data_IF_623613162271
#
_entry.id   IF_623613162271
#
_cell.length_a   1.000
_cell.length_b   1.000
_cell.length_c   1.000
_cell.angle_alpha   90.00
_cell.angle_beta   90.00
_cell.angle_gamma   90.00
#
_symmetry.space_group_name_H-M   'P 1'
#
loop_
_entity.id
_entity.type
_entity.pdbx_description
1 polymer ?
#
# COMPACT_ATOMS: atom_id res chain seq x y z
N UNK A 1 17.38 28.28 -13.21
CA UNK A 1 16.68 29.42 -12.90
C UNK A 1 15.23 29.28 -11.68
N UNK A 2 14.66 28.89 -12.46
CA UNK A 2 12.94 28.79 -11.90
C UNK A 2 12.71 27.15 -11.96
N UNK A 3 13.30 26.45 -12.40
CA UNK A 3 12.76 24.56 -12.22
C UNK A 3 13.65 24.42 -11.22
N UNK A 4 14.90 25.10 -10.41
CA UNK A 4 15.80 24.77 -9.56
C UNK A 4 15.34 25.36 -8.43
N UNK A 5 14.57 26.97 -8.28
CA UNK A 5 14.62 27.41 -7.30
C UNK A 5 13.02 26.29 -6.92
N UNK A 6 12.04 25.90 -7.94
CA UNK A 6 10.98 24.70 -7.54
C UNK A 6 11.93 23.74 -6.96
N UNK A 7 12.98 23.44 -7.04
CA UNK A 7 13.52 21.86 -6.88
C UNK A 7 14.21 22.12 -5.51
N UNK A 8 15.03 23.10 -5.35
CA UNK A 8 15.59 23.84 -3.89
C UNK A 8 14.14 23.93 -2.47
N UNK A 9 12.92 24.31 -3.06
CA UNK A 9 11.43 24.13 -2.17
C UNK A 9 11.21 23.11 -1.97
N UNK A 10 11.42 21.88 -2.89
CA UNK A 10 10.26 20.65 -2.95
C UNK A 10 10.93 19.66 -2.25
N UNK A 11 12.62 19.75 -2.28
CA UNK A 11 13.66 18.86 -1.87
C UNK A 11 14.64 19.07 -0.45
N UNK A 12 14.33 20.24 -0.21
CA UNK A 12 14.82 21.37 1.28
C UNK A 12 15.33 20.05 2.07
N UNK A 13 13.82 19.24 2.19
CA UNK A 13 14.01 18.17 3.49
C UNK A 13 14.40 16.65 3.55
N UNK A 14 14.87 16.39 1.53
CA UNK A 14 14.63 15.21 1.13
C UNK A 14 16.10 14.34 2.03
N UNK A 15 17.04 15.05 2.27
CA UNK A 15 18.02 14.79 3.71
C UNK A 15 17.91 14.22 4.85
N UNK A 16 16.73 14.29 4.89
CA UNK A 16 15.64 14.16 6.69
C UNK A 16 15.28 12.72 6.38
N UNK A 17 14.76 12.04 5.07
CA UNK A 17 13.75 11.13 4.77
C UNK A 17 15.28 9.85 4.92
N UNK A 18 15.02 8.92 5.98
CA UNK A 18 15.40 7.69 5.73
C UNK A 18 16.10 6.44 4.63
N UNK A 19 17.12 6.75 3.89
CA UNK A 19 17.70 5.94 2.94
C UNK A 19 17.14 6.77 1.86
N UNK A 20 17.39 8.13 1.87
CA UNK A 20 16.48 9.31 1.23
C UNK A 20 18.67 10.05 0.56
N UNK A 21 19.53 9.18 -0.03
CA UNK A 21 20.49 9.26 -0.56
C UNK A 21 21.01 8.59 -1.68
N UNK A 22 21.53 10.06 -3.05
CA UNK A 22 21.94 9.46 -3.99
C UNK A 22 21.44 10.57 -4.95
N UNK A 23 21.93 10.48 -6.01
CA UNK A 23 21.68 11.74 -6.98
C UNK A 23 20.30 11.37 -7.90
N UNK A 24 19.52 11.92 -7.93
CA UNK A 24 18.13 12.34 -9.08
C UNK A 24 18.65 12.98 -10.26
N UNK A 25 18.07 12.94 -11.16
CA UNK A 25 17.90 13.65 -12.45
C UNK A 25 16.78 13.53 -12.63
N UNK A 26 16.36 15.01 -13.41
CA UNK A 26 15.01 15.48 -14.05
C UNK A 26 15.22 15.52 -15.40
N UNK A 27 14.55 14.99 -16.19
CA UNK A 27 14.93 14.77 -17.96
C UNK A 27 13.43 16.23 -18.30
N UNK A 28 13.38 16.66 -18.55
CA UNK A 28 12.43 17.41 -18.74
C UNK A 28 11.77 17.28 -20.24
N UNK A 29 10.51 17.37 -20.76
CA UNK A 29 10.49 17.22 -22.48
C UNK A 29 10.55 18.57 -22.67
N UNK A 30 10.55 19.53 -22.43
CA UNK A 30 11.54 20.56 -22.97
C UNK A 30 12.83 20.34 -23.10
N UNK A 31 13.43 19.53 -22.88
CA UNK A 31 14.53 19.33 -22.87
C UNK A 31 15.49 19.72 -21.73
N UNK A 32 15.13 20.78 -21.03
CA UNK A 32 15.87 20.83 -19.98
C UNK A 32 16.19 19.82 -19.11
N UNK A 33 17.20 20.22 -18.48
CA UNK A 33 17.35 18.78 -17.16
C UNK A 33 18.07 19.46 -15.87
N UNK A 34 17.72 18.62 -14.45
CA UNK A 34 18.21 19.85 -13.51
C UNK A 34 18.43 18.16 -12.39
N UNK A 35 19.62 18.27 -11.80
CA UNK A 35 19.80 17.18 -10.84
C UNK A 35 19.54 17.41 -9.31
N UNK A 36 19.42 16.65 -8.59
CA UNK A 36 19.36 17.24 -6.97
C UNK A 36 20.06 16.20 -6.68
N UNK A 37 21.68 16.21 -5.93
CA UNK A 37 22.14 15.31 -4.79
C UNK A 37 21.34 15.15 -3.74
N UNK A 38 21.41 14.48 -2.88
CA UNK A 38 21.21 14.23 -1.82
C UNK A 38 22.05 13.47 -0.68
N UNK A 39 22.47 14.20 0.25
CA UNK A 39 23.83 13.53 1.21
C UNK A 39 23.22 14.07 2.65
N UNK A 40 24.52 14.31 3.24
CA UNK A 40 24.01 15.31 4.41
C UNK A 40 23.00 16.61 4.14
N UNK A 41 23.61 16.91 2.71
CA UNK A 41 22.83 18.46 2.79
C UNK A 41 22.16 18.05 1.28
N UNK A 42 21.53 18.74 0.75
CA UNK A 42 20.43 18.53 -0.79
C UNK A 42 21.05 19.75 -1.36
N UNK A 43 21.92 19.17 -2.55
CA UNK A 43 22.17 20.11 -3.67
C UNK A 43 21.59 20.21 -4.68
N UNK A 44 21.03 20.90 -5.33
CA UNK A 44 20.02 21.34 -6.65
C UNK A 44 20.71 22.02 -7.65
N UNK A 45 20.86 21.74 -9.01
CA UNK A 45 22.02 22.18 -10.09
C UNK A 45 22.31 20.84 -11.19
N UNK A 46 23.41 21.18 -12.09
CA UNK A 46 23.82 20.25 -13.06
C UNK A 46 24.80 19.92 -11.80
N UNK A 47 24.90 17.86 -11.83
CA UNK A 47 25.76 16.99 -11.47
C UNK A 47 26.49 16.35 -12.30
N UNK A 48 27.83 16.28 -12.66
CA UNK A 48 28.27 15.32 -13.79
C UNK A 48 28.49 13.84 -13.12
N UNK A 49 28.03 13.85 -11.95
CA UNK A 49 27.98 12.47 -11.39
C UNK A 49 27.07 11.45 -12.43
N UNK A 50 27.27 9.76 -12.83
CA UNK A 50 25.88 9.44 -12.74
C UNK A 50 24.95 9.20 -11.71
N UNK A 51 23.57 9.42 -12.33
CA UNK A 51 22.62 9.33 -11.59
C UNK A 51 22.14 8.48 -11.22
N UNK A 52 21.91 8.06 -10.11
CA UNK A 52 20.72 6.59 -9.29
C UNK A 52 19.79 6.74 -9.60
N UNK A 53 18.65 8.23 -9.94
CA UNK A 53 17.38 7.51 -10.62
C UNK A 53 17.56 8.80 -11.40
N UNK A 54 16.71 8.64 -12.56
CA UNK A 54 16.32 9.75 -13.62
C UNK A 54 14.78 9.65 -14.10
N UNK A 55 13.99 10.56 -13.45
CA UNK A 55 12.95 11.08 -13.74
C UNK A 55 12.39 11.90 -14.79
N UNK A 56 11.65 10.94 -16.03
CA UNK A 56 11.35 12.15 -17.31
C UNK A 56 9.62 12.32 -17.03
N UNK A 57 9.59 13.68 -17.02
CA UNK A 57 8.35 14.44 -16.99
C UNK A 57 8.14 15.92 -17.57
N UNK A 58 7.04 16.08 -17.73
CA UNK A 58 6.54 17.70 -18.33
C UNK A 58 7.32 18.56 -17.39
N UNK A 59 7.62 19.79 -18.06
CA UNK A 59 7.59 21.09 -16.99
C UNK A 59 6.28 21.39 -15.49
N UNK A 60 5.47 21.33 -16.72
CA UNK A 60 3.79 21.61 -16.05
C UNK A 60 3.85 20.48 -15.25
N UNK A 61 3.79 19.49 -15.34
CA UNK A 61 4.24 18.52 -14.25
C UNK A 61 4.41 18.60 -12.99
N UNK A 62 5.90 19.13 -13.01
CA UNK A 62 7.06 19.17 -12.00
C UNK A 62 6.24 20.61 -11.21
N UNK A 63 6.30 21.24 -12.13
CA UNK A 63 5.16 22.79 -11.25
C UNK A 63 3.73 21.89 -10.57
N UNK A 64 3.17 21.50 -11.12
CA UNK A 64 1.81 21.09 -10.56
C UNK A 64 2.13 20.39 -9.24
N UNK A 65 3.15 19.25 -9.00
CA UNK A 65 3.83 18.70 -8.09
C UNK A 65 4.01 19.41 -7.30
N UNK A 66 5.12 20.60 -7.85
CA UNK A 66 5.25 21.59 -6.33
C UNK A 66 3.99 22.29 -5.66
N UNK A 67 3.15 22.52 -6.81
CA UNK A 67 2.03 23.03 -6.08
C UNK A 67 0.96 22.57 -5.27
N UNK A 68 1.14 20.93 -5.35
CA UNK A 68 0.28 20.29 -4.36
C UNK A 68 -1.45 19.92 -5.56
N UNK A 69 -0.76 20.24 -6.58
CA UNK A 69 -2.15 20.45 -7.75
C UNK A 69 -2.19 18.95 -8.35
N UNK A 70 -1.01 18.60 -8.21
CA UNK A 70 -0.89 17.14 -9.30
C UNK A 70 -0.26 15.96 -8.35
N UNK A 71 -0.59 14.76 -7.88
CA UNK A 71 0.08 13.54 -7.26
C UNK A 71 1.11 13.08 -7.80
N UNK A 72 2.65 12.67 -7.08
CA UNK A 72 3.96 12.17 -8.13
C UNK A 72 3.31 10.45 -8.70
N UNK A 73 3.18 9.85 -7.55
CA UNK A 73 2.24 8.87 -8.08
C UNK A 73 1.33 7.86 -9.00
N UNK A 74 0.29 8.83 -9.25
CA UNK A 74 -0.54 9.36 -9.94
C UNK A 74 -0.31 10.04 -11.40
N UNK A 75 0.88 10.55 -11.38
CA UNK A 75 1.40 10.63 -12.48
C UNK A 75 2.36 9.86 -13.07
N UNK A 76 2.76 9.11 -12.61
CA UNK A 76 3.10 7.80 -12.60
C UNK A 76 2.30 6.81 -13.10
N UNK A 77 1.45 6.87 -12.02
CA UNK A 77 0.49 5.32 -12.95
C UNK A 77 -0.53 5.96 -13.97
N UNK A 78 -0.38 7.08 -14.09
CA UNK A 78 -1.14 7.72 -15.73
C UNK A 78 0.18 7.29 -16.95
N UNK A 79 1.42 7.01 -16.73
CA UNK A 79 2.52 7.00 -17.78
C UNK A 79 2.80 8.57 -17.87
N UNK A 80 2.23 9.47 -17.15
CA UNK A 80 3.03 10.87 -17.58
C UNK A 80 4.23 11.07 -17.14
N UNK A 81 4.68 10.02 -16.12
CA UNK A 81 6.17 10.12 -15.65
C UNK A 81 6.78 8.47 -15.92
N UNK A 82 8.01 8.89 -15.93
CA UNK A 82 8.94 7.27 -16.05
C UNK A 82 10.09 7.92 -15.53
N UNK A 83 10.54 6.22 -14.94
CA UNK A 83 11.62 6.19 -13.58
C UNK A 83 12.47 5.57 -14.61
N UNK A 84 13.67 5.43 -14.17
CA UNK A 84 14.77 4.76 -14.23
C UNK A 84 15.96 4.11 -13.18
N UNK A 85 16.37 3.96 -13.37
CA UNK A 85 17.51 3.46 -12.33
C UNK A 85 16.97 2.71 -11.02
N UNK A 86 17.19 3.28 -9.42
CA UNK A 86 16.70 2.81 -8.39
C UNK A 86 15.47 3.31 -8.26
N UNK A 87 14.84 2.22 -7.98
CA UNK A 87 13.19 2.37 -7.62
C UNK A 87 13.11 2.01 -6.57
N UNK A 88 13.91 2.14 -5.83
CA UNK A 88 13.88 2.18 -3.97
C UNK A 88 13.86 3.41 -3.51
N UNK A 89 15.20 4.39 -4.79
CA UNK A 89 15.18 5.76 -4.25
C UNK A 89 13.83 6.48 -4.58
N UNK A 90 13.32 5.98 -5.47
CA UNK A 90 12.43 6.88 -6.55
C UNK A 90 11.31 6.54 -5.74
N UNK A 91 10.81 5.47 -4.68
CA UNK A 91 9.46 5.55 -3.79
C UNK A 91 9.34 6.25 -2.96
N UNK A 92 10.47 7.01 -2.45
CA UNK A 92 10.66 7.88 -1.49
C UNK A 92 10.77 8.97 -1.79
N UNK A 93 10.73 9.67 -3.02
CA UNK A 93 10.18 11.24 -3.59
C UNK A 93 8.84 11.72 -3.32
N UNK A 94 8.05 10.75 -3.03
CA UNK A 94 6.44 11.28 -2.47
C UNK A 94 6.65 11.83 -1.09
N UNK A 95 7.47 11.00 -0.29
CA UNK A 95 7.83 11.53 1.39
C UNK A 95 8.86 12.50 1.29
N UNK A 96 9.86 12.47 0.49
CA UNK A 96 10.72 13.82 0.45
C UNK A 96 10.19 14.96 0.06
N UNK A 97 9.02 14.95 -0.94
CA UNK A 97 8.05 16.11 -1.06
C UNK A 97 7.27 16.37 0.28
N UNK A 98 6.62 15.53 0.31
CA UNK A 98 5.83 15.59 1.21
C UNK A 98 6.27 16.57 2.63
N UNK A 99 7.29 16.52 3.03
CA UNK A 99 8.14 16.77 4.31
C UNK A 99 8.38 18.04 4.03
N UNK A 100 9.11 18.55 2.70
CA UNK A 100 9.57 19.88 2.02
C UNK A 100 8.09 20.69 2.49
N UNK A 101 7.20 20.32 2.21
CA UNK A 101 5.58 21.22 1.87
C UNK A 101 5.37 21.19 2.87
N UNK A 102 5.36 20.50 4.46
CA UNK A 102 4.88 20.60 5.39
C UNK A 102 5.34 21.46 6.43
N UNK A 103 4.45 22.22 7.40
CA UNK A 103 4.96 23.20 8.47
C UNK A 103 5.78 22.29 9.71
N UNK A 104 7.03 22.86 9.81
CA UNK A 104 7.86 22.26 11.07
C UNK A 104 7.07 21.31 12.01
N UNK A 105 5.68 21.84 12.71
CA UNK A 105 4.57 21.63 13.63
C UNK A 105 4.25 20.53 13.54
N UNK A 106 4.62 19.91 12.13
CA UNK A 106 2.94 18.62 12.36
C UNK A 106 4.02 16.95 12.26
N UNK A 107 5.13 17.16 12.06
CA UNK A 107 5.55 15.46 12.59
C UNK A 107 7.13 15.84 13.53
N UNK A 108 7.12 14.50 13.96
CA UNK A 108 8.20 13.81 14.65
C UNK A 108 9.02 14.26 13.76
N UNK A 109 10.29 14.43 14.52
CA UNK A 109 12.15 13.64 13.81
C UNK A 109 11.57 12.72 13.36
N UNK A 110 12.21 12.29 12.15
CA UNK A 110 12.32 10.72 11.71
C UNK A 110 14.04 10.55 11.94
N UNK A 111 14.05 9.94 12.87
CA UNK A 111 15.47 9.78 13.62
C UNK A 111 16.26 8.96 12.49
N UNK A 112 17.58 9.62 11.80
CA UNK A 112 18.38 9.51 10.44
C UNK A 112 19.20 8.08 10.92
N UNK A 113 18.70 6.82 12.18
CA UNK A 113 19.80 5.44 11.95
C UNK A 113 18.78 4.31 11.92
N UNK A 114 17.82 4.26 11.08
CA UNK A 114 17.30 2.94 11.62
C UNK A 114 18.41 2.10 10.17
N UNK A 115 18.86 1.90 10.54
CA UNK A 115 19.62 -0.06 9.91
C UNK A 115 18.27 -0.43 10.76
N UNK A 116 17.87 -1.64 10.12
CA UNK A 116 17.39 -3.09 10.04
C UNK A 116 16.41 -2.94 11.30
N UNK A 117 16.38 -2.08 12.78
CA UNK A 117 15.67 -2.27 13.71
C UNK A 117 14.66 -2.54 13.59
N UNK A 118 13.36 -3.38 14.32
CA UNK A 118 12.60 -3.99 14.79
C UNK A 118 12.38 -3.62 16.27
N UNK A 119 11.46 -2.36 16.22
CA UNK A 119 10.81 -1.90 17.36
C UNK A 119 9.73 -2.85 17.70
N UNK A 120 9.39 -3.32 19.05
CA UNK A 120 7.88 -3.61 19.32
C UNK A 120 7.16 -2.97 18.64
N UNK A 121 5.47 -3.87 18.27
CA UNK A 121 4.45 -2.84 17.86
C UNK A 121 3.84 -1.79 18.95
N UNK A 122 3.70 -0.91 18.89
CA UNK A 122 3.19 0.01 20.22
C UNK A 122 1.74 -1.06 20.08
N UNK A 123 1.11 -0.33 21.05
CA UNK A 123 -0.50 -0.96 21.47
C UNK A 123 -1.23 -0.04 21.13
N UNK A 124 -2.69 -0.41 20.68
CA UNK A 124 -3.97 0.11 20.03
C UNK A 124 -4.78 -0.21 20.89
N UNK A 125 -5.75 1.02 20.10
CA UNK A 125 -6.96 0.99 20.87
C UNK A 125 -7.76 -0.20 20.42
N UNK A 126 -7.74 -0.47 19.34
CA UNK A 126 -8.52 -1.94 18.80
C UNK A 126 -7.90 -3.29 19.57
N UNK A 127 -6.89 -2.98 20.36
CA UNK A 127 -6.84 -4.23 21.12
C UNK A 127 -7.35 -4.35 22.17
N UNK A 128 -7.64 -3.49 23.19
CA UNK A 128 -8.40 -3.00 23.98
C UNK A 128 -10.10 -3.57 23.85
N UNK A 129 -10.63 -2.94 22.71
CA UNK A 129 -11.87 -3.24 21.90
C UNK A 129 -12.19 -4.85 21.90
N UNK A 130 -10.41 -5.87 21.06
CA UNK A 130 -10.92 -7.15 20.72
C UNK A 130 -10.93 -7.81 22.30
N UNK A 131 -9.87 -7.63 22.94
CA UNK A 131 -9.52 -7.79 24.13
C UNK A 131 -10.97 -8.20 25.04
N UNK A 132 -11.63 -7.28 24.96
CA UNK A 132 -12.79 -7.64 26.00
C UNK A 132 -14.24 -7.44 25.32
N UNK A 133 -13.74 -8.55 24.17
CA UNK A 133 -15.10 -9.62 23.54
C UNK A 133 -15.05 -10.91 23.35
N UNK A 134 -16.05 -11.81 23.21
CA UNK A 134 -16.36 -13.31 23.20
C UNK A 134 -14.48 -13.55 21.96
N UNK A 135 -13.84 -14.66 21.51
CA UNK A 135 -13.11 -14.89 20.88
C UNK A 135 -13.72 -15.55 19.42
N UNK A 136 -13.63 -14.76 18.12
CA UNK A 136 -14.18 -14.55 16.91
C UNK A 136 -13.56 -15.44 16.30
N UNK A 137 -14.69 -16.78 16.02
CA UNK A 137 -14.36 -18.37 15.19
C UNK A 137 -14.32 -18.14 13.91
N UNK A 138 -15.14 -17.07 13.17
CA UNK A 138 -15.57 -16.73 12.34
C UNK A 138 -15.96 -15.40 11.51
N UNK A 139 -15.44 -15.31 10.21
CA UNK A 139 -16.42 -14.17 9.28
C UNK A 139 -17.08 -13.94 9.05
N UNK A 140 -18.07 -12.79 9.48
CA UNK A 140 -19.70 -13.09 9.28
C UNK A 140 -19.62 -13.13 7.61
N UNK A 141 -21.05 -13.21 7.08
CA UNK A 141 -21.26 -12.39 5.72
C UNK A 141 -22.48 -12.23 5.60
N UNK A 142 -22.51 -10.89 5.13
CA UNK A 142 -23.86 -10.21 4.84
C UNK A 142 -23.99 -9.59 3.32
N UNK A 143 -25.21 -10.08 2.50
CA UNK A 143 -24.94 -9.32 1.54
C UNK A 143 -25.02 -7.85 1.51
N UNK A 144 -24.57 -7.37 0.33
CA UNK A 144 -24.55 -5.58 0.25
C UNK A 144 -26.01 -4.96 -0.23
N UNK A 145 -27.10 -6.03 -0.28
CA UNK A 145 -28.81 -5.25 0.24
C UNK A 145 -28.96 -5.06 1.22
N UNK A 146 -28.40 -6.39 1.91
CA UNK A 146 -28.78 -6.38 3.72
C UNK A 146 -28.50 -5.67 4.97
N UNK A 147 -26.69 -5.08 4.85
CA UNK A 147 -25.86 -4.55 5.36
C UNK A 147 -26.01 -2.85 5.17
N UNK A 148 -26.68 -2.34 5.97
CA UNK A 148 -27.32 -1.02 5.87
C UNK A 148 -25.58 -0.05 6.54
N UNK A 149 -25.50 1.15 6.38
CA UNK A 149 -24.15 1.59 6.85
C UNK A 149 -24.39 2.12 8.40
N UNK A 150 -25.56 2.20 8.87
CA UNK A 150 -25.56 1.99 10.46
C UNK A 150 -25.36 0.64 11.09
N UNK A 151 -25.91 -0.08 10.45
CA UNK A 151 -25.74 -1.50 10.64
C UNK A 151 -24.20 -1.99 10.61
N UNK A 152 -24.08 -1.56 9.56
CA UNK A 152 -22.12 -1.71 9.69
C UNK A 152 -21.22 -1.10 10.63
N UNK A 153 -22.23 0.04 10.47
CA UNK A 153 -20.92 1.13 11.98
C UNK A 153 -21.18 0.10 13.17
N UNK A 154 -22.51 0.13 13.87
CA UNK A 154 -22.62 -0.11 15.05
C UNK A 154 -21.97 -1.56 15.31
N UNK A 155 -22.23 -2.84 13.90
CA UNK A 155 -21.58 -3.98 14.41
C UNK A 155 -20.24 -4.32 14.22
N UNK A 156 -19.54 -3.61 13.11
CA UNK A 156 -18.62 -3.95 12.91
C UNK A 156 -17.34 -2.85 13.00
N UNK A 157 -17.89 -1.79 12.80
CA UNK A 157 -16.68 -0.44 13.01
C UNK A 157 -16.94 -0.28 14.59
N UNK A 158 -17.38 -0.19 15.32
CA UNK A 158 -17.53 0.08 16.69
C UNK A 158 -16.57 -0.75 17.78
N UNK A 159 -17.31 -1.91 17.06
CA UNK A 159 -16.86 -3.36 17.93
C UNK A 159 -15.42 -4.01 17.06
N UNK A 160 -15.13 -3.14 16.31
CA UNK A 160 -13.50 -3.48 15.63
C UNK A 160 -13.60 -5.17 15.14
N UNK A 161 -14.59 -5.33 14.44
CA UNK A 161 -15.15 -7.15 13.97
C UNK A 161 -14.61 -6.87 12.34
N UNK A 162 -14.02 -7.84 11.53
CA UNK A 162 -14.05 -8.16 10.44
C UNK A 162 -15.88 -8.53 9.44
N UNK A 163 -15.94 -8.30 8.45
CA UNK A 163 -17.24 -8.90 7.70
C UNK A 163 -17.04 -8.75 6.32
N UNK A 164 -17.38 -9.79 6.03
CA UNK A 164 -17.85 -10.04 4.07
C UNK A 164 -18.85 -9.22 3.74
N UNK A 165 -18.59 -8.78 3.08
CA UNK A 165 -19.56 -8.28 2.01
C UNK A 165 -20.02 -8.62 1.03
N UNK A 166 -20.88 -9.71 0.54
CA UNK A 166 -21.21 -10.39 -0.85
C UNK A 166 -21.86 -9.79 -1.87
N UNK A 167 -21.42 -9.33 -3.03
CA UNK A 167 -22.47 -9.19 -3.97
C UNK A 167 -21.75 -7.34 -3.88
N UNK A 168 -20.61 -6.88 -3.39
CA UNK A 168 -20.85 -5.55 -3.34
C UNK A 168 -20.07 -4.88 -4.32
N UNK A 169 -19.79 -5.68 -5.38
CA UNK A 169 -19.40 -5.07 -6.44
C UNK A 169 -20.24 -4.86 -8.04
N UNK A 170 -21.18 -5.14 -7.45
CA UNK A 170 -22.40 -5.64 -8.28
C UNK A 170 -22.81 -4.27 -9.75
N UNK A 171 -22.44 -2.61 -8.90
CA UNK A 171 -22.73 -1.10 -9.84
C UNK A 171 -21.07 -1.15 -10.49
N UNK A 172 -20.18 -1.98 -10.02
CA UNK A 172 -18.64 -1.76 -10.60
C UNK A 172 -18.93 -1.28 -11.63
N UNK A 173 -18.47 -0.79 -13.01
CA UNK A 173 -18.22 -1.26 -14.82
C UNK A 173 -17.16 -2.31 -14.73
N UNK A 174 -16.08 -1.89 -13.85
CA UNK A 174 -14.74 -2.87 -14.19
C UNK A 174 -15.05 -4.19 -13.65
N UNK A 175 -15.80 -3.88 -12.82
CA UNK A 175 -16.38 -6.02 -12.40
C UNK A 175 -17.22 -6.56 -12.88
N UNK A 176 -18.15 -5.94 -13.99
CA UNK A 176 -19.06 -6.23 -14.99
C UNK A 176 -18.43 -6.67 -16.33
N UNK A 177 -17.62 -6.17 -16.37
CA UNK A 177 -16.52 -6.41 -17.72
C UNK A 177 -15.65 -7.80 -18.08
N UNK A 178 -15.79 -8.51 -19.02
CA UNK A 178 -14.48 -9.49 -18.69
C UNK A 178 -13.11 -9.14 -18.78
N UNK A 179 -12.46 -10.05 -18.35
CA UNK A 179 -10.74 -9.74 -18.17
C UNK A 179 -10.44 -9.15 -19.60
N UNK A 180 -10.79 -9.63 -20.54
CA UNK A 180 -10.36 -8.86 -21.99
C UNK A 180 -10.67 -7.77 -22.18
N UNK A 181 -11.92 -7.37 -21.95
CA UNK A 181 -12.15 -5.79 -22.02
C UNK A 181 -11.45 -4.67 -21.28
N UNK A 182 -11.81 -5.25 -19.84
CA UNK A 182 -11.08 -4.47 -18.73
C UNK A 182 -9.35 -3.92 -19.23
N UNK A 183 -8.83 -5.27 -19.37
CA UNK A 183 -7.44 -5.21 -19.93
C UNK A 183 -7.21 -4.03 -20.63
N UNK A 184 -7.80 -3.37 -21.47
CA UNK A 184 -7.91 -2.35 -22.41
C UNK A 184 -7.93 -1.28 -22.08
N UNK A 185 -8.50 -0.76 -20.39
CA UNK A 185 -8.93 0.23 -19.68
C UNK A 185 -6.97 0.49 -19.10
N UNK A 186 -6.11 -0.62 -18.97
CA UNK A 186 -5.02 -0.37 -18.31
C UNK A 186 -3.88 -0.02 -19.46
N UNK A 187 -4.13 0.06 -20.71
CA UNK A 187 -3.34 0.23 -21.51
C UNK A 187 -2.67 1.62 -21.53
N UNK A 188 -1.25 2.09 -21.80
CA UNK A 188 -0.52 2.83 -21.33
C UNK A 188 -0.30 3.56 -19.79
N UNK A 189 -1.06 2.45 -18.86
CA UNK A 189 -0.70 2.84 -17.48
C UNK A 189 0.39 2.16 -16.94
N UNK A 190 1.45 2.66 -15.66
CA UNK A 190 2.14 1.52 -15.63
C UNK A 190 2.03 1.70 -13.40
N UNK A 191 3.07 0.70 -13.55
CA UNK A 191 2.70 -0.28 -12.23
C UNK A 191 4.16 -0.32 -11.68
N UNK A 192 4.38 -0.26 -10.58
CA UNK A 192 5.45 -0.86 -9.84
C UNK A 192 5.01 -2.32 -9.28
N UNK A 193 5.94 -3.10 -10.05
CA UNK A 193 5.60 -4.46 -9.40
C UNK A 193 7.15 -4.73 -8.45
N UNK A 194 6.53 -5.39 -7.22
CA UNK A 194 7.74 -5.94 -6.67
C UNK A 194 8.47 -7.35 -7.34
N UNK A 195 9.37 -7.34 -7.29
CA UNK A 195 10.29 -8.64 -7.93
C UNK A 195 11.30 -8.97 -6.62
N UNK A 196 11.72 -10.55 -7.05
CA UNK A 196 12.33 -11.40 -5.81
C UNK A 196 11.75 -11.81 -4.78
N UNK A 197 12.16 -12.14 -3.67
CA UNK A 197 12.34 -12.35 -2.57
C UNK A 197 11.65 -10.81 -1.50
N UNK A 198 10.25 -10.56 -2.12
CA UNK A 198 9.97 -9.21 -1.28
C UNK A 198 9.01 -9.95 -0.41
N UNK A 199 8.40 -10.92 0.01
CA UNK A 199 8.46 -11.30 1.22
C UNK A 199 8.91 -11.05 2.62
N UNK A 200 10.28 -12.27 2.32
CA UNK A 200 10.81 -11.83 3.57
C UNK A 200 11.74 -10.43 3.61
N UNK A 201 11.55 -9.71 2.57
CA UNK A 201 12.04 -7.80 2.14
C UNK A 201 10.73 -6.89 2.52
N UNK A 202 9.55 -7.75 2.65
CA UNK A 202 8.35 -6.71 2.63
C UNK A 202 8.42 -5.27 3.24
N UNK A 203 9.31 -5.28 4.38
CA UNK A 203 9.49 -4.24 5.38
C UNK A 203 11.34 -3.67 4.91
N UNK A 204 12.17 -4.18 4.06
CA UNK A 204 13.58 -4.37 3.66
C UNK A 204 13.90 -3.01 2.90
N UNK A 205 14.90 -2.32 3.09
CA UNK A 205 15.53 -1.08 1.92
C UNK A 205 15.77 -2.11 0.91
N UNK A 206 15.79 -3.54 1.19
CA UNK A 206 16.57 -4.13 -0.73
C UNK A 206 15.52 -4.51 -1.45
N UNK A 207 13.88 -3.97 -0.73
CA UNK A 207 13.30 -4.14 -1.72
C UNK A 207 13.66 -4.05 -3.32
N UNK A 208 13.21 -5.51 -4.06
CA UNK A 208 13.38 -4.76 -5.57
C UNK A 208 12.03 -4.82 -6.31
N UNK A 209 11.52 -3.61 -7.12
CA UNK A 209 10.87 -3.03 -7.44
C UNK A 209 11.63 -3.21 -9.33
N UNK A 210 10.23 -2.87 -10.53
CA UNK A 210 10.51 -2.52 -11.78
C UNK A 210 9.30 -2.22 -11.73
N UNK A 211 9.22 -0.93 -12.66
CA UNK A 211 8.41 -0.18 -13.73
C UNK A 211 7.87 -1.27 -14.88
N UNK A 212 6.47 -1.22 -15.26
CA UNK A 212 6.14 -2.15 -16.14
C UNK A 212 4.77 -1.66 -16.55
N UNK A 213 4.38 -1.33 -17.68
CA UNK A 213 2.43 -1.24 -18.02
C UNK A 213 2.17 -2.37 -17.47
N UNK A 214 0.73 -1.63 -16.94
CA UNK A 214 -0.25 -3.09 -16.37
C UNK A 214 -0.73 -3.26 -17.42
N UNK A 215 -1.25 -3.41 -18.52
CA UNK A 215 -1.80 -4.18 -19.34
C UNK A 215 -1.00 -5.80 -19.73
N UNK A 216 0.88 -5.16 -19.70
CA UNK A 216 1.34 -6.18 -19.90
C UNK A 216 1.80 -7.46 -19.16
N UNK A 217 1.82 -6.41 -17.81
CA UNK A 217 2.06 -7.26 -16.59
C UNK A 217 0.90 -8.09 -16.52
N UNK A 218 -0.47 -7.83 -16.84
CA UNK A 218 -1.56 -8.61 -16.34
C UNK A 218 -1.79 -9.62 -17.60
N UNK A 219 -1.30 -9.70 -18.61
CA UNK A 219 -1.08 -10.22 -20.34
C UNK A 219 -0.19 -11.81 -19.11
N UNK A 220 1.02 -11.03 -19.15
CA UNK A 220 1.96 -11.99 -18.59
C UNK A 220 1.96 -13.00 -17.45
N UNK A 221 1.48 -12.05 -16.00
CA UNK A 221 0.68 -12.71 -15.15
C UNK A 221 -0.59 -13.53 -15.26
N UNK A 222 -1.36 -13.41 -16.64
CA UNK A 222 -2.36 -14.90 -16.79
C UNK A 222 -1.55 -15.95 -17.73
N UNK A 223 -0.70 -15.83 -17.93
CA UNK A 223 0.43 -16.93 -18.63
C UNK A 223 1.06 -17.28 -17.59
N UNK A 224 1.32 -16.66 -16.52
CA UNK A 224 2.44 -17.17 -15.03
C UNK A 224 1.57 -18.70 -15.07
N UNK A 225 3.09 -19.81 -14.78
CA UNK A 225 2.30 -20.79 -14.36
C UNK A 225 3.40 -21.10 -12.67
N UNK A 226 2.81 -21.59 -12.03
CA UNK A 226 3.88 -21.61 -10.38
C UNK A 226 4.70 -22.60 -11.13
N UNK A 227 5.73 -22.24 -10.72
CA UNK A 227 6.92 -22.88 -10.52
C UNK A 227 7.87 -23.64 -9.49
N UNK A 228 8.78 -24.11 -9.16
CA UNK A 228 9.62 -24.24 -8.48
C UNK A 228 10.06 -23.17 -6.96
N UNK A 229 8.83 -23.23 -6.34
CA UNK A 229 8.80 -22.61 -5.05
C UNK A 229 9.66 -20.84 -4.90
N UNK A 230 9.49 -20.38 -6.34
CA UNK A 230 9.46 -18.67 -6.97
C UNK A 230 8.65 -18.00 -6.18
N UNK A 231 8.22 -16.57 -5.93
CA UNK A 231 7.71 -16.09 -5.66
C UNK A 231 7.32 -15.43 -6.89
N UNK A 232 6.01 -15.34 -7.54
CA UNK A 232 5.30 -14.57 -8.41
C UNK A 232 5.66 -13.24 -8.10
N UNK A 233 6.32 -12.33 -9.27
CA UNK A 233 6.24 -11.09 -9.61
C UNK A 233 4.60 -10.67 -9.17
N UNK A 234 4.66 -9.26 -8.15
CA UNK A 234 3.44 -8.90 -7.33
C UNK A 234 3.06 -7.37 -7.92
N UNK A 235 2.39 -6.35 -8.48
CA UNK A 235 1.84 -5.61 -8.57
C UNK A 235 0.97 -5.06 -7.05
N UNK A 236 1.77 -4.58 -5.89
CA UNK A 236 1.03 -4.81 -4.95
C UNK A 236 1.22 -3.12 -4.06
N UNK A 237 -0.19 -2.43 -3.96
CA UNK A 237 -0.07 -1.38 -3.02
C UNK A 237 0.50 -0.39 -3.86
N UNK A 238 -0.15 -0.54 -5.36
CA UNK A 238 0.21 0.49 -6.26
C UNK A 238 -1.16 1.72 -6.36
N UNK A 239 -1.04 3.20 -6.29
CA UNK A 239 -1.87 3.87 -6.15
C UNK A 239 -3.06 4.03 -7.31
N UNK A 240 -4.15 3.87 -7.48
CA UNK A 240 -5.18 3.34 -8.03
C UNK A 240 -5.55 5.05 -9.21
N UNK A 241 -5.01 4.59 -10.67
CA UNK A 241 -5.32 5.24 -12.31
C UNK A 241 -6.51 6.16 -11.91
N UNK A 242 -6.37 7.54 -12.16
CA UNK A 242 -7.90 8.40 -12.27
C UNK A 242 -8.48 7.33 -13.67
N UNK A 243 -8.21 6.68 -14.39
CA UNK A 243 -8.89 6.31 -15.40
C UNK A 243 -9.50 5.49 -14.98
N UNK A 244 -9.18 4.38 -14.27
CA UNK A 244 -9.70 3.47 -13.66
C UNK A 244 -10.57 3.64 -12.59
N UNK A 245 -10.63 4.91 -11.64
CA UNK A 245 -11.05 5.34 -10.52
C UNK A 245 -12.67 5.35 -10.85
N UNK A 246 -12.70 5.57 -12.59
CA UNK A 246 -14.44 6.15 -13.18
C UNK A 246 -15.63 4.73 -13.67
N UNK A 247 -14.19 3.80 -13.10
CA UNK A 247 -15.04 2.30 -13.53
C UNK A 247 -15.01 1.47 -11.88
N UNK A 248 -15.06 2.34 -11.22
CA UNK A 248 -15.05 1.47 -9.51
C UNK A 248 -16.04 2.41 -8.84
N UNK A 249 -17.09 2.00 -7.85
CA UNK A 249 -17.87 2.55 -6.75
C UNK A 249 -17.11 2.98 -5.72
N UNK A 250 -17.23 4.19 -4.85
CA UNK A 250 -17.10 4.26 -3.54
C UNK A 250 -17.99 3.54 -2.60
N UNK A 251 -17.25 2.66 -2.00
CA UNK A 251 -18.49 2.27 -0.71
C UNK A 251 -18.83 2.95 -0.15
N UNK A 252 -20.19 2.60 0.22
CA UNK A 252 -21.50 3.26 0.91
C UNK A 252 -21.56 3.96 2.35
N UNK A 253 -20.17 2.57 2.64
CA UNK A 253 -20.00 2.52 4.61
C UNK A 253 -19.20 3.65 5.14
N UNK A 254 -18.51 4.12 4.55
CA UNK A 254 -18.19 5.61 5.35
C UNK A 254 -18.44 7.22 4.13
N UNK A 255 -18.08 8.07 4.83
CA UNK A 255 -18.31 9.47 4.30
C UNK A 255 -17.26 9.28 3.63
N UNK A 256 -17.18 9.98 2.30
CA UNK A 256 -15.87 10.19 1.23
C UNK A 256 -15.12 10.92 1.01
N UNK A 257 -15.38 11.63 2.01
CA UNK A 257 -14.24 12.88 2.68
C UNK A 257 -12.93 11.89 3.69
N UNK A 258 -13.84 10.73 4.32
CA UNK A 258 -12.76 9.77 4.68
C UNK A 258 -11.81 8.83 4.41
N UNK A 259 -12.34 8.50 3.16
CA UNK A 259 -11.26 7.52 2.17
C UNK A 259 -10.27 8.28 2.16
N UNK A 260 -9.39 7.48 2.01
CA UNK A 260 -7.64 7.79 1.23
C UNK A 260 -7.51 7.69 -0.15
N UNK A 261 -7.07 7.77 -0.86
CA UNK A 261 -6.87 7.48 -2.28
C UNK A 261 -6.76 5.83 -2.24
N UNK A 262 -7.86 5.09 -3.07
CA UNK A 262 -7.48 3.94 -3.16
C UNK A 262 -6.30 2.74 -4.28
N UNK A 263 -5.81 1.94 -3.52
CA UNK A 263 -4.61 1.34 -3.60
C UNK A 263 -5.22 -0.13 -4.92
N UNK A 264 -4.42 -0.29 -5.45
CA UNK A 264 -5.03 -1.49 -6.89
C UNK A 264 -3.50 -2.46 -6.67
N UNK A 265 -4.30 -3.34 -6.58
CA UNK A 265 -3.13 -5.38 -6.37
C UNK A 265 -3.94 -6.07 -7.74
N UNK A 266 -2.37 -6.26 -8.53
CA UNK A 266 -2.73 -7.40 -9.13
C UNK A 266 -1.68 -8.01 -9.18
N UNK A 267 -1.94 -9.46 -9.04
CA UNK A 267 -0.97 -10.68 -9.68
C UNK A 267 -1.55 -12.15 -9.93
N UNK A 268 -0.62 -13.20 -10.24
CA UNK A 268 -0.50 -14.26 -10.84
C UNK A 268 -1.15 -14.98 -9.58
N UNK A 269 -1.56 -16.35 -9.23
CA UNK A 269 -1.49 -17.46 -8.39
C UNK A 269 -0.67 -17.14 -7.36
N UNK A 270 -0.54 -17.42 -6.25
CA UNK A 270 0.73 -17.46 -5.31
C UNK A 270 1.77 -16.25 -4.92
N UNK A 271 0.80 -14.95 -5.41
CA UNK A 271 1.42 -13.92 -4.53
C UNK A 271 1.21 -14.22 -3.36
N UNK A 272 1.62 -13.02 -2.30
CA UNK A 272 1.40 -13.37 -0.60
C UNK A 272 2.04 -11.44 0.25
N UNK A 273 1.38 -11.58 0.64
CA UNK A 273 1.79 -10.36 1.41
C UNK A 273 1.69 -11.21 3.13
N UNK A 274 2.73 -10.91 3.89
CA UNK A 274 2.67 -11.23 5.29
C UNK A 274 2.25 -11.01 6.09
N UNK A 275 1.98 -11.50 6.95
CA UNK A 275 0.90 -11.36 8.31
C UNK A 275 1.55 -9.83 8.79
N UNK A 276 0.68 -8.98 8.76
CA UNK A 276 1.04 -6.96 9.04
C UNK A 276 -0.60 -6.71 9.31
N UNK A 277 -0.46 -6.01 10.12
CA UNK A 277 -1.43 -4.84 10.30
C UNK A 277 -1.30 -3.21 9.80
N UNK A 278 -2.10 -2.83 9.59
CA UNK A 278 -2.67 -1.37 8.90
C UNK A 278 -2.89 -0.49 9.98
N UNK A 279 -2.92 0.72 10.43
CA UNK A 279 -2.86 1.60 11.33
C UNK A 279 -4.59 2.06 10.93
N UNK A 280 -5.29 1.98 9.77
CA UNK A 280 -6.59 2.16 9.43
C UNK A 280 -7.46 1.54 8.57
N UNK A 281 -9.46 1.25 9.30
CA UNK A 281 -9.81 0.61 8.82
C UNK A 281 -9.52 0.81 6.93
N UNK A 282 -10.07 -0.94 6.74
CA UNK A 282 -9.61 -0.93 5.13
C UNK A 282 -11.10 -1.43 4.52
N UNK A 283 -11.45 -1.53 3.54
CA UNK A 283 -12.53 -2.05 2.55
C UNK A 283 -11.69 -2.84 1.43
N UNK A 284 -11.54 -3.92 1.83
CA UNK A 284 -10.64 -4.42 0.40
C UNK A 284 -11.60 -5.13 -0.52
N UNK A 285 -11.93 -4.90 -1.85
CA UNK A 285 -12.51 -5.09 -2.79
C UNK A 285 -11.90 -6.05 -3.81
N UNK A 286 -12.27 -7.47 -4.00
CA UNK A 286 -12.14 -8.01 -5.17
C UNK A 286 -12.52 -8.37 -6.47
N UNK A 287 -12.21 -7.73 -7.44
CA UNK A 287 -12.72 -7.74 -8.51
C UNK A 287 -12.75 -9.18 -9.43
N UNK A 288 -11.27 -9.61 -9.20
CA UNK A 288 -10.99 -10.82 -10.12
C UNK A 288 -10.85 -11.82 -9.23
N UNK A 289 -10.88 -12.94 -9.40
CA UNK A 289 -9.75 -14.19 -8.83
C UNK A 289 -10.45 -14.05 -7.66
N UNK A 290 -9.62 -15.15 -6.68
CA UNK A 290 -9.75 -15.21 -4.96
C UNK A 290 -8.59 -15.00 -4.53
N UNK A 291 -8.34 -14.89 -2.92
CA UNK A 291 -7.30 -14.60 -2.66
C UNK A 291 -7.94 -15.29 -0.83
N UNK A 292 -6.93 -16.02 -0.27
CA UNK A 292 -7.01 -16.60 0.73
C UNK A 292 -6.43 -15.35 1.89
N UNK A 293 -7.32 -15.07 3.29
CA UNK A 293 -6.73 -14.11 4.17
C UNK A 293 -6.55 -15.53 5.55
N UNK A 294 -5.76 -15.11 6.34
CA UNK A 294 -5.49 -15.61 7.40
C UNK A 294 -5.86 -14.33 8.54
N UNK A 295 -6.48 -14.20 9.09
CA UNK A 295 -6.95 -12.85 9.97
C UNK A 295 -6.24 -13.54 11.51
N UNK A 296 -5.82 -12.52 12.23
CA UNK A 296 -5.63 -12.36 14.25
C UNK A 296 -6.26 -11.39 14.16
N UNK A 297 -7.00 -11.10 15.56
CA UNK A 297 -7.23 -10.41 16.32
C UNK A 297 -6.28 -9.38 16.68
N UNK A 298 -6.33 -7.94 17.19
CA UNK A 298 -5.32 -6.96 17.38
C UNK A 298 -4.52 -7.04 18.79
N UNK A 299 -5.38 -7.60 19.74
CA UNK A 299 -5.15 -8.12 20.58
C UNK A 299 -4.17 -9.64 21.22
N UNK A 300 -4.01 -9.77 20.02
CA UNK A 300 -2.75 -11.07 19.75
C UNK A 300 -1.36 -10.30 19.10
N UNK A 301 -1.05 -8.92 19.20
CA UNK A 301 -0.02 -8.07 19.08
C UNK A 301 0.97 -9.22 19.60
N UNK A 302 1.50 -9.54 20.61
CA UNK A 302 2.22 -9.70 21.65
C UNK A 302 2.28 -11.63 21.52
N UNK A 303 1.71 -12.27 20.91
CA UNK A 303 1.62 -14.00 20.63
C UNK A 303 2.19 -13.74 19.06
N UNK A 304 1.96 -12.79 18.67
CA UNK A 304 2.02 -12.58 17.01
C UNK A 304 3.53 -11.95 17.17
N UNK A 305 4.82 -11.71 18.01
CA UNK A 305 5.61 -11.03 18.18
C UNK A 305 5.40 -9.87 16.99
N UNK A 306 4.35 -9.05 16.99
CA UNK A 306 4.62 -8.03 16.14
C UNK A 306 5.67 -6.82 16.69
N UNK A 307 6.04 -6.40 15.17
CA UNK A 307 6.99 -5.73 15.42
C UNK A 307 6.57 -4.41 14.36
N UNK A 308 7.54 -3.01 14.25
CA UNK A 308 7.10 -2.02 14.05
C UNK A 308 8.55 -0.94 13.47
N UNK A 309 8.69 -0.81 12.36
CA UNK A 309 9.60 0.29 12.03
C UNK A 309 10.01 1.16 12.58
N UNK A 310 9.33 1.62 13.55
CA UNK A 310 10.32 3.10 14.02
C UNK A 310 9.20 2.92 15.58
N UNK A 311 10.06 3.60 16.33
CA UNK A 311 9.59 3.61 18.22
C UNK A 311 8.04 3.87 18.01
N UNK A 312 7.68 4.91 17.45
CA UNK A 312 6.09 5.49 17.99
C UNK A 312 5.22 4.96 16.47
N UNK A 313 5.50 3.50 16.14
CA UNK A 313 4.67 3.08 15.40
C UNK A 313 5.00 3.39 13.48
N UNK A 314 4.62 2.29 12.73
CA UNK A 314 5.13 2.84 11.36
C UNK A 314 4.99 1.57 10.36
N UNK A 315 5.56 1.40 9.33
CA UNK A 315 4.87 -0.39 9.11
C UNK A 315 5.31 -1.52 10.29
N UNK A 316 3.74 -2.22 10.26
CA UNK A 316 3.93 -3.08 11.45
C UNK A 316 3.44 -4.31 10.76
N UNK A 317 5.03 -5.46 11.30
CA UNK A 317 4.89 -6.79 10.55
C UNK A 317 4.47 -7.84 11.83
N UNK A 318 4.59 -9.06 11.50
CA UNK A 318 4.76 -10.07 12.68
C UNK A 318 6.24 -10.89 12.55
N UNK A 319 6.51 -11.61 13.43
CA UNK A 319 7.81 -12.83 12.86
C UNK A 319 6.79 -13.76 12.64
N UNK A 320 6.01 -14.39 12.55
CA UNK A 320 4.81 -15.76 12.79
C UNK A 320 4.63 -15.33 10.78
N UNK A 321 4.91 -16.92 10.51
CA UNK A 321 4.03 -17.14 8.91
C UNK A 321 2.84 -17.81 9.50
N UNK A 322 1.83 -16.70 9.09
CA UNK A 322 0.58 -17.63 9.40
C UNK A 322 0.23 -18.86 8.89
N UNK A 323 0.59 -19.05 7.73
CA UNK A 323 0.12 -20.13 7.10
C UNK A 323 1.08 -21.33 7.36
N UNK A 324 2.04 -21.46 8.08
CA UNK A 324 2.97 -22.58 8.61
C UNK A 324 3.89 -22.08 9.84
N UNK A 325 3.17 -21.71 10.79
CA UNK A 325 3.33 -21.13 11.94
C UNK A 325 4.72 -22.09 12.84
N UNK A 326 5.66 -21.59 12.73
CA UNK A 326 6.90 -22.07 13.69
C UNK A 326 7.12 -22.04 15.46
N UNK A 327 6.05 -23.16 16.03
CA UNK A 327 6.01 -22.82 17.06
C UNK A 327 7.29 -23.28 18.09
N UNK A 328 8.07 -24.01 17.91
CA UNK A 328 9.86 -23.85 18.24
C UNK A 328 10.31 -23.00 18.58
N UNK A 329 9.86 -21.48 17.43
CA UNK A 329 10.52 -20.62 17.65
C UNK A 329 9.84 -19.29 18.08
N UNK A 330 8.66 -19.38 17.78
CA UNK A 330 7.13 -18.88 18.62
C UNK A 330 6.50 -19.59 19.51
N UNK A 331 6.84 -19.82 20.21
CA UNK A 331 5.73 -21.17 20.89
C UNK A 331 3.99 -20.26 21.71
N UNK A 332 4.27 -18.88 22.13
CA UNK A 332 3.35 -17.56 22.26
C UNK A 332 2.24 -17.57 21.10
N UNK A 333 2.62 -18.31 19.61
CA UNK A 333 1.46 -18.15 18.83
C UNK A 333 0.79 -19.23 18.71
N UNK A 334 0.93 -20.71 19.31
CA UNK A 334 -0.03 -21.46 20.04
C UNK A 334 -1.33 -20.61 20.52
N UNK A 335 -1.31 -20.09 20.99
CA UNK A 335 -2.42 -19.29 21.42
C UNK A 335 -3.40 -18.98 20.82
N UNK A 336 -3.24 -18.12 19.75
CA UNK A 336 -3.33 -17.12 18.30
C UNK A 336 -4.46 -18.06 17.74
N UNK A 337 -5.69 -17.46 17.41
CA UNK A 337 -6.83 -17.99 16.92
C UNK A 337 -6.85 -17.33 15.46
N UNK A 338 -6.14 -17.99 14.82
CA UNK A 338 -6.30 -17.50 13.52
C UNK A 338 -7.41 -17.89 12.46
N UNK A 339 -8.07 -17.08 11.83
CA UNK A 339 -9.44 -16.97 11.36
C UNK A 339 -9.09 -16.94 9.69
N UNK A 340 -9.26 -17.91 9.14
CA UNK A 340 -8.99 -18.27 7.18
C UNK A 340 -10.27 -18.13 6.84
N UNK A 341 -10.14 -17.13 5.94
CA UNK A 341 -10.84 -16.30 5.37
C UNK A 341 -11.03 -16.16 3.75
N UNK A 342 -11.82 -16.83 2.60
CA UNK A 342 -11.94 -16.72 1.39
C UNK A 342 -12.62 -15.90 0.78
N UNK A 343 -11.90 -14.75 0.24
CA UNK A 343 -12.81 -13.70 -0.79
C UNK A 343 -12.36 -13.71 -2.45
N UNK A 344 -13.94 -13.56 -2.64
CA UNK A 344 -13.91 -14.37 -4.17
C UNK A 344 -14.22 -12.65 -4.39
N UNK A 345 -14.12 -13.23 -6.35
CA UNK A 345 -14.37 -11.99 -6.79
C UNK A 345 -16.19 -11.36 -6.41
N UNK A 346 -15.90 -10.22 -6.48
CA UNK A 346 -17.35 -9.29 -6.06
C UNK A 346 -17.28 -9.52 -4.72
N UNK A 347 -16.82 -9.94 -3.85
CA UNK A 347 -16.85 -9.41 -2.73
C UNK A 347 -16.30 -8.62 -2.34
N UNK A 348 -16.68 -8.05 -0.63
CA UNK A 348 -15.45 -6.88 -0.19
C UNK A 348 -15.50 -7.37 1.71
N UNK A 349 -14.14 -7.11 1.89
CA UNK A 349 -13.92 -7.73 3.09
C UNK A 349 -13.45 -6.22 3.45
N UNK A 350 -14.10 -6.36 4.57
CA UNK A 350 -13.82 -5.01 6.09
C UNK A 350 -12.72 -6.01 6.81
N UNK A 351 -11.58 -4.92 7.09
CA UNK A 351 -10.46 -5.19 8.02
C UNK A 351 -10.43 -4.17 9.01
N UNK A 352 -10.88 -3.88 10.20
CA UNK A 352 -10.87 -3.20 10.86
C UNK A 352 -9.78 -2.84 10.81
N UNK A 353 -9.01 -1.86 11.54
CA UNK A 353 -7.36 -1.26 11.91
C UNK A 353 -7.44 -2.02 13.03
N UNK A 354 -5.87 -2.73 13.13
CA UNK A 354 -5.22 -2.93 14.09
C UNK A 354 -5.42 -4.87 13.78
N UNK A 355 -6.31 -5.31 12.92
CA UNK A 355 -6.54 -6.39 12.73
C UNK A 355 -4.89 -6.81 11.77
N UNK A 356 -4.37 -7.89 12.27
CA UNK A 356 -3.58 -8.24 11.80
C UNK A 356 -4.06 -9.79 10.05
N UNK A 357 -3.35 -9.41 9.64
CA UNK A 357 -3.77 -10.13 8.13
C UNK A 357 -2.63 -10.42 6.97
N UNK A 358 -2.50 -12.22 6.66
CA UNK A 358 -1.97 -12.32 5.57
C UNK A 358 -2.62 -13.06 4.35
N UNK A 359 -1.80 -12.50 3.33
CA UNK A 359 -2.92 -12.95 1.91
C UNK A 359 -2.23 -13.41 1.15
N UNK A 360 -3.04 -14.50 0.32
CA UNK A 360 -2.45 -15.24 -0.91
C UNK A 360 -3.02 -15.25 -2.14
N UNK A 361 -2.72 -14.99 -3.07
CA UNK A 361 -3.65 -15.03 -4.19
C UNK A 361 -4.05 -16.87 -4.51
N UNK A 362 -5.06 -17.18 -4.67
CA UNK A 362 -5.29 -18.73 -4.93
C UNK A 362 -5.59 -18.72 -6.80
N UNK A 363 -5.62 -17.41 -7.31
CA UNK A 363 -5.91 -17.41 -8.78
C UNK A 363 -4.78 -16.15 -9.16
N UNK A 364 -5.36 -16.16 -10.60
CA UNK A 364 -4.89 -14.89 -11.15
C UNK A 364 -5.97 -13.23 -10.80
N UNK A 365 -5.65 -12.31 -9.71
CA UNK A 365 -6.66 -11.73 -8.76
C UNK A 365 -6.11 -10.20 -8.86
N UNK A 366 -7.17 -9.23 -9.25
CA UNK A 366 -7.51 -7.71 -9.06
C UNK A 366 -8.41 -7.42 -8.01
N UNK A 367 -7.41 -6.75 -6.92
CA UNK A 367 -8.25 -6.51 -5.85
C UNK A 367 -8.03 -5.05 -5.58
N UNK A 368 -8.85 -3.68 -5.48
CA UNK A 368 -8.63 -2.56 -4.93
C UNK A 368 -9.34 -2.11 -3.71
N UNK A 369 -8.51 -1.68 -2.95
CA UNK A 369 -8.56 -1.25 -1.38
C UNK A 369 -8.69 0.05 -1.15
N UNK A 370 -9.77 0.34 -0.29
CA UNK A 370 -10.09 1.70 0.42
C UNK A 370 -9.92 1.79 1.76
N UNK A 371 -8.55 2.32 1.94
CA UNK A 371 -8.40 3.16 3.51
C UNK A 371 -9.29 3.97 3.97
N UNK A 372 -9.57 3.95 5.18
CA UNK A 372 -10.11 5.40 6.12
C UNK A 372 -9.49 6.28 6.58
N UNK A 373 -9.27 7.69 7.03
CA UNK A 373 -9.22 8.47 8.14
C UNK A 373 -10.37 8.36 9.11
N UNK A 374 -10.95 6.89 9.23
CA UNK A 374 -12.26 7.19 9.96
C UNK A 374 -11.99 6.97 11.66
N UNK A 375 -11.86 7.75 12.90
CA UNK A 375 -11.76 7.57 13.98
C UNK A 375 -13.05 6.88 14.86
N UNK A 376 -12.64 6.46 16.08
CA UNK A 376 -13.56 5.26 16.30
C UNK A 376 -13.79 6.06 17.80
N UNK A 377 -12.98 6.79 18.64
CA UNK A 377 -12.77 7.39 19.18
C UNK A 377 -13.06 9.25 19.12
N UNK A 378 -13.09 9.91 19.56
CA UNK A 378 -12.78 11.84 20.32
C UNK A 378 -11.56 11.43 20.50
N UNK A 379 -10.73 12.14 20.32
CA UNK A 379 -9.11 12.15 20.39
C UNK A 379 -8.15 11.30 19.79
N UNK A 380 -8.69 10.41 18.58
CA UNK A 380 -7.93 9.64 17.96
C UNK A 380 -7.51 10.41 16.74
N UNK A 381 -6.55 11.15 16.76
CA UNK A 381 -5.75 11.96 15.50
C UNK A 381 -4.88 12.29 16.26
#
# INVERSE_FOLDING_TARGET
MELERIAEKIFARANEIPGMQGVLAFQFTSGDSLSITVSDSVKVGHCDAPSDVTIKMSTDDFVAVANKSRDLERLFTAGKILVEGDFGLATLLPQAIRASLSDRNTENKIDSNVEEQRFPAPERYSEFVTAAQPPLRTVERWDSDDLSPEVFYQQYVLPCKPVIITNALKEWPLYNMSQEESVLHFEGLQGMIRTGDYVSQTFSKNRKFKAESMADFIRSAKAYKTGDNKLPEYLGSNSLPESLETLIRWPVYFRHDQYIPPRIWIGPQGTVTPLHRDDSDNLFAQVWGEKAFILAAPHERTHLYAWATHKDGGLEGSEVNAEEPDYSRHPEAQEVNFLKVLVGSGDMLFIPDGWFHHVRSLSLSLSVNFWTTSVRRAGEM
#
